data_IF_686336421747
#
_entry.id   IF_686336421747
#
_cell.length_a   1.000
_cell.length_b   1.000
_cell.length_c   1.000
_cell.angle_alpha   90.00
_cell.angle_beta   90.00
_cell.angle_gamma   90.00
#
_symmetry.space_group_name_H-M   'P 1'
#
loop_
_entity.id
_entity.type
_entity.pdbx_description
1 polymer ?
#
# COMPACT_ATOMS: atom_id res chain seq x y z
N UNK A 1 -16.78 36.84 -32.56
CA UNK A 1 -16.50 35.18 -31.63
C UNK A 1 -15.44 35.31 -30.69
N UNK A 2 -15.95 35.42 -29.04
CA UNK A 2 -15.13 35.04 -27.98
C UNK A 2 -15.77 34.06 -27.51
N UNK A 3 -14.98 32.99 -27.26
CA UNK A 3 -15.53 32.19 -26.00
C UNK A 3 -15.92 32.56 -24.87
N UNK A 4 -16.90 32.45 -24.41
CA UNK A 4 -17.18 32.54 -22.83
C UNK A 4 -17.07 31.58 -21.73
N UNK A 5 -16.41 31.91 -21.07
CA UNK A 5 -16.61 31.99 -19.15
C UNK A 5 -16.92 30.44 -18.91
N UNK A 6 -15.75 30.03 -17.88
CA UNK A 6 -15.74 28.58 -17.36
C UNK A 6 -16.64 28.55 -16.07
N UNK A 7 -17.53 27.30 -16.35
CA UNK A 7 -18.51 27.77 -15.28
C UNK A 7 -18.05 26.45 -13.95
N UNK A 8 -18.30 26.21 -12.64
CA UNK A 8 -17.80 25.36 -12.26
C UNK A 8 -17.79 23.80 -11.76
N UNK A 9 -16.61 23.65 -11.94
CA UNK A 9 -16.38 22.48 -12.27
C UNK A 9 -16.62 21.20 -11.68
N UNK A 10 -17.54 20.74 -12.09
CA UNK A 10 -18.10 19.20 -11.45
C UNK A 10 -16.72 17.98 -11.44
N UNK A 11 -16.61 17.58 -10.28
CA UNK A 11 -15.45 16.98 -10.19
C UNK A 11 -15.56 15.67 -11.34
N UNK A 12 -14.64 15.93 -12.42
CA UNK A 12 -14.44 14.74 -13.20
C UNK A 12 -13.73 14.00 -12.88
N UNK A 13 -14.05 12.92 -12.01
CA UNK A 13 -13.72 11.67 -11.45
C UNK A 13 -13.26 11.35 -12.85
N UNK A 14 -11.48 10.56 -12.64
CA UNK A 14 -11.41 9.84 -13.68
C UNK A 14 -12.22 8.78 -13.61
N UNK A 15 -12.26 8.06 -14.70
CA UNK A 15 -13.25 6.66 -15.45
C UNK A 15 -12.87 5.76 -14.06
N UNK A 16 -13.96 5.40 -13.37
CA UNK A 16 -13.98 4.48 -12.19
C UNK A 16 -13.31 3.03 -12.93
N UNK A 17 -12.68 3.28 -13.87
CA UNK A 17 -12.56 1.63 -14.57
C UNK A 17 -10.80 1.73 -14.29
N UNK A 18 -10.02 3.05 -13.81
CA UNK A 18 -8.54 3.00 -13.83
C UNK A 18 -8.03 3.55 -12.20
N UNK A 19 -9.22 3.66 -11.44
CA UNK A 19 -8.59 4.72 -10.13
C UNK A 19 -9.62 3.56 -9.03
N UNK A 20 -9.01 2.94 -8.12
CA UNK A 20 -9.37 2.84 -7.29
C UNK A 20 -9.71 3.32 -5.83
N UNK A 21 -10.52 3.59 -5.03
CA UNK A 21 -10.56 4.02 -3.33
C UNK A 21 -10.49 3.10 -2.48
N UNK A 22 -9.71 2.95 -1.30
CA UNK A 22 -10.13 2.39 -0.55
C UNK A 22 -9.85 2.91 0.72
N UNK A 23 -10.33 2.66 1.87
CA UNK A 23 -11.07 3.38 3.25
C UNK A 23 -9.39 2.53 4.13
N UNK A 24 -9.21 3.83 5.10
CA UNK A 24 -7.70 3.64 5.95
C UNK A 24 -8.76 3.04 7.28
N UNK A 25 -7.89 2.04 7.86
CA UNK A 25 -8.16 1.17 9.24
C UNK A 25 -6.84 0.77 9.27
N UNK A 26 -6.69 1.35 11.04
CA UNK A 26 -5.57 0.88 11.40
C UNK A 26 -5.66 -0.01 12.39
N UNK A 27 -4.58 -1.05 11.93
CA UNK A 27 -4.64 -2.50 13.44
C UNK A 27 -4.01 -2.57 14.66
N UNK A 28 -3.30 -1.48 14.96
CA UNK A 28 -2.29 -1.72 16.09
C UNK A 28 -1.63 -2.88 15.97
N UNK A 29 -0.92 -3.64 15.42
CA UNK A 29 0.20 -4.26 15.02
C UNK A 29 -1.10 -5.87 15.27
N UNK A 30 -2.64 -5.74 14.72
CA UNK A 30 -3.04 -6.82 15.06
C UNK A 30 -3.76 -7.05 16.72
N UNK A 31 -3.90 -5.96 17.45
CA UNK A 31 -3.78 -5.49 18.88
C UNK A 31 -5.00 -5.31 18.78
N UNK A 32 -5.59 -4.28 17.78
CA UNK A 32 -7.55 -3.92 17.92
C UNK A 32 -7.92 -5.23 17.74
N UNK A 33 -9.15 -5.32 18.34
CA UNK A 33 -10.08 -6.84 18.58
C UNK A 33 -10.94 -6.85 16.90
N UNK A 34 -10.90 -7.47 16.01
CA UNK A 34 -11.84 -7.72 15.04
C UNK A 34 -12.88 -7.01 14.91
N UNK A 35 -13.55 -7.39 16.03
CA UNK A 35 -15.50 -6.98 16.17
C UNK A 35 -15.16 -4.89 16.05
N UNK A 36 -13.56 -4.11 16.49
CA UNK A 36 -13.49 -2.76 16.49
C UNK A 36 -13.26 -2.68 15.24
N UNK A 37 -12.23 -3.05 14.56
CA UNK A 37 -11.44 -3.42 12.84
C UNK A 37 -12.97 -3.46 12.15
N UNK A 38 -13.27 -4.22 11.94
CA UNK A 38 -15.04 -4.51 11.50
C UNK A 38 -15.58 -3.41 11.55
N UNK A 39 -15.97 -2.96 12.72
CA UNK A 39 -16.72 -1.70 13.13
C UNK A 39 -16.60 -0.57 11.91
N UNK A 40 -15.02 -0.58 11.82
CA UNK A 40 -14.47 0.65 11.37
C UNK A 40 -14.56 0.43 9.65
N UNK A 41 -14.40 -0.81 9.14
CA UNK A 41 -14.52 -1.16 7.85
C UNK A 41 -16.24 -0.93 7.45
N UNK A 42 -17.08 -1.05 8.72
CA UNK A 42 -18.58 -0.72 8.06
C UNK A 42 -18.05 0.59 7.99
N UNK A 43 -18.05 1.81 8.53
CA UNK A 43 -18.01 3.24 8.65
C UNK A 43 -17.62 3.40 7.17
N UNK A 44 -16.51 2.66 6.42
CA UNK A 44 -16.21 3.43 5.17
C UNK A 44 -16.90 2.29 4.31
N UNK A 45 -17.70 1.38 4.31
CA UNK A 45 -18.58 0.94 3.52
C UNK A 45 -19.79 1.25 3.50
N UNK A 46 -20.51 1.86 4.66
CA UNK A 46 -21.76 2.02 4.81
C UNK A 46 -22.21 2.51 3.65
N UNK A 47 -23.72 2.19 2.70
CA UNK A 47 -24.43 2.82 1.79
C UNK A 47 -24.64 4.05 2.27
N UNK A 48 -24.40 5.18 1.62
CA UNK A 48 -24.75 6.54 2.19
C UNK A 48 -24.81 7.05 0.41
N UNK A 49 -26.11 8.02 0.59
CA UNK A 49 -27.03 9.03 -0.50
C UNK A 49 -25.27 9.85 -0.58
N UNK A 50 -24.56 9.85 -1.79
CA UNK A 50 -23.68 11.03 -2.08
C UNK A 50 -22.25 10.17 -1.64
N UNK A 51 -22.31 9.20 -0.88
CA UNK A 51 -20.58 9.17 -0.37
C UNK A 51 -20.06 8.30 -1.70
N UNK A 52 -18.74 8.87 -1.24
CA UNK A 52 -17.52 8.15 -1.87
C UNK A 52 -17.23 6.89 -2.16
N UNK A 53 -17.38 6.22 -3.35
CA UNK A 53 -17.44 4.61 -3.34
C UNK A 53 -16.03 4.02 -3.19
N UNK A 54 -16.25 2.92 -1.60
CA UNK A 54 -14.66 2.31 -1.71
C UNK A 54 -14.83 1.47 -2.12
N UNK A 55 -13.79 1.14 -2.93
CA UNK A 55 -13.18 -0.43 -3.65
C UNK A 55 -12.68 -1.47 -2.98
N UNK A 56 -12.48 -1.37 -1.55
CA UNK A 56 -11.60 -1.89 -0.42
C UNK A 56 -11.38 -0.99 0.77
N UNK A 57 -10.28 -2.03 1.37
CA UNK A 57 -9.23 -1.21 2.84
C UNK A 57 -8.14 -1.63 2.83
N UNK A 58 -7.46 -0.49 3.31
CA UNK A 58 -6.31 -0.18 3.62
C UNK A 58 -5.97 -0.75 4.86
N UNK A 59 -5.38 -1.31 5.38
CA UNK A 59 -5.19 -1.82 7.22
C UNK A 59 -4.05 -1.48 7.12
N UNK A 60 -3.58 -0.48 8.05
CA UNK A 60 -2.29 0.43 8.56
C UNK A 60 -2.16 -0.06 9.81
N UNK A 61 -0.59 -0.20 10.26
CA UNK A 61 0.19 -0.59 11.13
C UNK A 61 0.22 -2.08 11.55
N UNK A 62 0.46 -2.88 10.33
CA UNK A 62 0.80 -4.03 9.99
C UNK A 62 1.66 -4.60 10.80
N UNK A 63 1.80 -6.08 11.15
CA UNK A 63 2.98 -6.52 11.15
C UNK A 63 3.37 -7.97 10.64
N UNK A 64 4.42 -7.73 10.47
CA UNK A 64 5.59 -8.65 9.28
C UNK A 64 5.06 -10.19 10.17
N UNK A 65 5.61 -10.66 11.31
CA UNK A 65 5.32 -11.95 11.92
C UNK A 65 4.39 -12.54 11.64
N UNK A 66 3.97 -14.06 11.68
CA UNK A 66 2.89 -15.04 11.51
C UNK A 66 2.34 -14.97 12.26
N UNK A 67 2.82 -14.74 13.75
CA UNK A 67 2.01 -14.73 15.08
C UNK A 67 3.11 -14.63 16.36
N UNK A 68 2.40 -14.43 17.66
CA UNK A 68 3.62 -14.11 18.71
C UNK A 68 4.45 -14.86 19.18
N UNK A 69 4.50 -16.21 18.34
CA UNK A 69 5.49 -17.50 18.76
C UNK A 69 5.92 -17.64 17.73
N UNK A 70 7.02 -18.25 17.73
CA UNK A 70 7.49 -19.49 16.55
C UNK A 70 6.12 -20.58 16.32
N UNK A 71 5.56 -20.98 14.95
CA UNK A 71 5.02 -21.71 14.72
C UNK A 71 3.35 -21.29 14.49
N UNK A 72 3.64 -20.19 15.30
CA UNK A 72 1.76 -19.51 15.46
C UNK A 72 1.51 -18.48 13.91
N UNK A 73 0.53 -19.18 13.51
CA UNK A 73 -0.21 -18.10 12.44
C UNK A 73 -1.17 -17.14 12.70
N UNK A 74 -1.00 -16.79 14.29
CA UNK A 74 -2.22 -15.84 14.94
C UNK A 74 -2.60 -14.50 14.24
N UNK A 75 -1.56 -14.21 13.59
CA UNK A 75 -1.57 -12.20 13.09
C UNK A 75 -1.85 -12.44 11.63
N UNK A 76 -1.62 -13.47 10.98
CA UNK A 76 -1.95 -13.85 9.70
C UNK A 76 -3.11 -14.67 9.24
N UNK A 77 -3.91 -15.30 10.50
CA UNK A 77 -5.44 -15.84 10.51
C UNK A 77 -6.21 -14.44 10.71
N UNK A 78 -5.43 -13.38 11.56
CA UNK A 78 -6.26 -12.29 11.82
C UNK A 78 -6.96 -11.30 10.62
N UNK A 79 -5.69 -10.97 10.00
CA UNK A 79 -5.70 -10.45 8.72
C UNK A 79 -6.48 -11.27 7.76
N UNK A 80 -6.19 -12.52 7.66
CA UNK A 80 -7.11 -12.93 6.81
C UNK A 80 -8.55 -13.15 7.06
N UNK A 81 -8.82 -13.34 8.59
CA UNK A 81 -10.68 -13.03 8.72
C UNK A 81 -10.98 -11.36 8.55
N UNK A 82 -10.06 -10.32 8.30
CA UNK A 82 -10.76 -9.03 8.36
C UNK A 82 -10.45 -9.02 6.39
N UNK A 83 -9.87 -9.63 5.75
CA UNK A 83 -10.18 -9.62 4.17
C UNK A 83 -11.25 -10.40 3.96
N UNK A 84 -11.76 -11.21 4.54
CA UNK A 84 -13.09 -12.71 4.10
C UNK A 84 -13.94 -11.60 4.79
N UNK A 85 -13.81 -10.81 5.92
CA UNK A 85 -14.98 -9.76 6.34
C UNK A 85 -15.41 -8.64 5.07
N UNK A 86 -14.10 -8.29 4.43
CA UNK A 86 -14.17 -7.10 3.58
C UNK A 86 -14.96 -7.93 2.55
N UNK A 87 -14.97 -8.85 1.63
CA UNK A 87 -15.29 -9.62 0.76
C UNK A 87 -16.94 -9.91 0.92
N UNK A 88 -17.30 -10.26 2.29
CA UNK A 88 -18.51 -10.27 2.84
C UNK A 88 -19.22 -8.96 2.57
N UNK A 89 -18.92 -8.06 2.11
CA UNK A 89 -19.38 -6.97 2.14
C UNK A 89 -19.34 -6.38 0.38
N UNK A 90 -18.78 -6.83 -0.31
CA UNK A 90 -19.18 -6.48 -1.58
C UNK A 90 -20.08 -7.66 -2.40
N UNK A 91 -20.83 -7.33 -3.48
CA UNK A 91 -21.47 -8.68 -4.19
C UNK A 91 -20.68 -9.30 -5.00
N UNK A 92 -20.76 -10.73 -4.87
CA UNK A 92 -19.91 -11.69 -5.65
C UNK A 92 -19.51 -11.62 -7.06
N UNK A 93 -19.72 -10.64 -7.78
CA UNK A 93 -19.72 -10.26 -8.94
C UNK A 93 -18.68 -8.89 -9.07
N UNK A 94 -18.00 -8.55 -7.54
CA UNK A 94 -17.20 -7.36 -7.70
C UNK A 94 -15.81 -7.95 -6.94
N UNK A 95 -14.95 -7.72 -7.30
CA UNK A 95 -13.61 -8.25 -6.21
C UNK A 95 -13.32 -6.42 -5.29
N UNK A 96 -13.25 -6.83 -3.84
CA UNK A 96 -12.50 -5.92 -3.62
C UNK A 96 -11.31 -5.46 -3.41
N UNK A 97 -10.05 -4.47 -3.13
CA UNK A 97 -8.68 -4.61 -2.77
C UNK A 97 -8.66 -4.40 -1.60
N UNK A 98 -8.02 -5.49 -0.62
CA UNK A 98 -7.46 -5.50 0.56
C UNK A 98 -5.52 -5.01 0.21
N UNK A 99 -5.33 -4.04 1.42
CA UNK A 99 -4.14 -3.70 1.21
C UNK A 99 -3.69 -3.84 2.61
N UNK A 100 -2.33 -4.71 3.16
CA UNK A 100 -1.67 -4.13 4.31
C UNK A 100 -0.89 -3.45 4.62
N UNK A 101 -0.41 -2.57 5.59
CA UNK A 101 0.57 -1.93 5.73
C UNK A 101 1.76 -2.04 6.51
N UNK A 102 2.49 -3.29 6.27
CA UNK A 102 3.58 -3.39 6.84
C UNK A 102 4.56 -2.90 7.00
N UNK A 103 4.90 -2.08 6.22
CA UNK A 103 6.00 -0.92 5.96
C UNK A 103 7.40 -1.44 5.42
N UNK A 104 7.48 -2.63 5.72
CA UNK A 104 8.78 -3.58 5.33
C UNK A 104 8.17 -5.27 5.03
N UNK A 105 9.50 -5.96 4.87
CA UNK A 105 9.25 -7.25 4.23
C UNK A 105 7.87 -7.87 5.02
N UNK A 106 6.92 -8.77 3.74
CA UNK A 106 6.72 -9.71 5.04
C UNK A 106 6.75 -11.57 5.05
N UNK A 107 6.38 -12.05 5.88
CA UNK A 107 6.49 -13.41 5.58
C UNK A 107 5.55 -14.28 4.97
N UNK A 108 6.04 -14.64 4.03
CA UNK A 108 5.31 -15.57 3.43
C UNK A 108 4.11 -16.47 3.82
N UNK A 109 3.87 -16.77 5.13
CA UNK A 109 2.70 -17.08 5.65
C UNK A 109 1.47 -16.24 5.48
N UNK A 110 1.31 -14.94 5.27
CA UNK A 110 1.01 -14.15 4.67
C UNK A 110 0.38 -14.50 3.20
N UNK A 111 1.18 -14.97 2.29
CA UNK A 111 1.33 -14.84 0.94
C UNK A 111 0.40 -16.46 0.55
N UNK A 112 0.67 -17.75 1.76
CA UNK A 112 0.43 -18.64 1.15
C UNK A 112 -1.20 -19.02 0.48
N UNK A 113 -1.16 -19.24 -0.73
CA UNK A 113 -2.44 -19.12 -1.97
C UNK A 113 -3.96 -19.34 -0.79
N UNK A 114 -3.66 -20.38 0.01
CA UNK A 114 -5.05 -21.08 0.72
C UNK A 114 -5.16 -20.34 2.42
N UNK A 115 -4.44 -19.25 2.69
CA UNK A 115 -4.56 -18.46 3.28
C UNK A 115 -4.47 -16.58 3.50
N UNK A 116 -4.16 -16.02 2.07
CA UNK A 116 -3.54 -15.48 1.77
C UNK A 116 -4.42 -14.24 2.28
N UNK A 117 -3.80 -13.27 2.81
CA UNK A 117 -4.09 -12.05 4.13
C UNK A 117 -4.47 -10.82 3.62
N UNK A 118 -4.13 -10.75 2.32
CA UNK A 118 -4.82 -9.11 1.76
C UNK A 118 -4.03 -9.38 -0.16
N UNK A 119 -4.53 -8.85 -0.63
CA UNK A 119 -4.27 -8.88 -2.55
C UNK A 119 -2.48 -8.43 -2.66
N UNK A 120 -2.90 -7.06 -1.70
CA UNK A 120 -1.51 -6.13 -1.77
C UNK A 120 -0.76 -5.82 -0.51
N UNK A 121 0.68 -5.86 0.05
CA UNK A 121 1.31 -5.55 0.76
C UNK A 121 1.90 -4.54 0.88
N UNK A 122 1.87 -3.41 1.53
CA UNK A 122 3.29 -2.46 1.60
C UNK A 122 4.43 -2.98 2.14
N UNK A 123 5.27 -3.15 1.76
CA UNK A 123 6.61 -4.10 1.90
C UNK A 123 7.53 -3.42 1.77
N UNK A 124 7.43 -1.89 2.01
CA UNK A 124 8.72 -0.66 2.16
C UNK A 124 7.66 0.91 2.22
N UNK A 125 8.21 1.26 3.82
CA UNK A 125 7.59 2.47 3.46
C UNK A 125 8.35 3.33 4.41
N UNK A 126 9.28 4.37 3.94
CA UNK A 126 10.11 5.10 4.51
C UNK A 126 11.19 6.26 3.52
N UNK A 127 12.42 7.27 3.88
CA UNK A 127 12.66 7.95 3.26
C UNK A 127 13.31 7.39 1.87
N UNK A 128 13.47 8.30 0.70
CA UNK A 128 14.26 7.99 -0.48
C UNK A 128 15.54 7.78 -0.54
N UNK A 129 16.41 7.88 0.79
CA UNK A 129 17.94 8.10 1.14
C UNK A 129 17.87 6.33 1.59
N UNK A 130 16.60 5.92 2.45
CA UNK A 130 16.54 4.76 3.15
C UNK A 130 16.37 3.42 1.98
N UNK A 131 15.51 4.04 0.87
CA UNK A 131 15.00 3.53 -0.10
C UNK A 131 16.15 2.61 -1.17
N UNK A 132 17.11 4.35 -1.40
CA UNK A 132 18.01 3.92 -2.40
C UNK A 132 19.31 3.40 -1.80
N UNK A 133 19.79 3.01 -0.45
CA UNK A 133 20.75 2.98 -0.02
C UNK A 133 20.32 0.83 0.00
N UNK A 134 21.31 -0.07 0.04
CA UNK A 134 21.26 -0.99 0.64
C UNK A 134 21.88 -1.41 2.19
N UNK A 135 20.61 -1.33 3.13
CA UNK A 135 21.26 -1.53 4.08
C UNK A 135 22.07 -2.30 4.67
N UNK A 136 22.07 -3.37 4.15
CA UNK A 136 22.88 -4.81 4.49
C UNK A 136 24.81 -4.21 4.15
N UNK A 137 25.12 -3.45 3.01
CA UNK A 137 25.86 -2.70 2.86
C UNK A 137 26.50 -1.59 3.35
N UNK A 138 26.15 -0.75 4.30
CA UNK A 138 25.89 0.14 4.75
C UNK A 138 26.34 -0.39 6.14
N UNK A 139 25.34 -1.51 6.80
CA UNK A 139 25.27 -1.66 8.21
C UNK A 139 23.94 -0.73 8.62
N UNK A 140 22.98 -0.40 8.00
CA UNK A 140 22.18 0.31 8.88
C UNK A 140 21.16 -0.36 8.85
N UNK A 141 20.40 -0.22 10.40
CA UNK A 141 19.43 -0.74 11.15
C UNK A 141 17.87 -0.29 10.30
N UNK A 142 17.93 0.59 9.28
CA UNK A 142 16.67 0.83 8.60
C UNK A 142 16.63 1.00 7.25
N UNK A 143 15.95 0.84 6.41
CA UNK A 143 15.85 1.23 4.88
C UNK A 143 15.96 -0.51 4.52
N UNK A 144 16.42 -0.74 3.21
CA UNK A 144 16.23 -1.94 2.05
C UNK A 144 16.95 -2.98 2.47
N UNK A 145 16.65 -3.85 3.11
CA UNK A 145 17.15 -5.02 3.61
C UNK A 145 17.09 -6.33 3.06
N UNK A 146 16.49 -5.95 1.11
CA UNK A 146 17.13 -6.88 -0.11
C UNK A 146 15.88 -7.64 -0.06
N UNK A 147 14.45 -7.49 -0.06
CA UNK A 147 12.90 -8.11 -0.56
C UNK A 147 12.03 -7.42 0.05
N UNK A 148 11.09 -7.84 -0.64
CA UNK A 148 9.25 -8.20 0.02
C UNK A 148 8.55 -8.97 0.55
N UNK A 149 9.53 -9.87 0.69
CA UNK A 149 9.08 -11.34 1.54
C UNK A 149 10.41 -11.84 1.80
N UNK A 150 9.99 -12.43 3.14
CA UNK A 150 10.87 -12.83 4.32
C UNK A 150 10.18 -14.56 3.92
N UNK A 151 11.42 -15.57 3.87
CA UNK A 151 11.33 -16.73 3.52
C UNK A 151 12.03 -17.69 4.89
N UNK A 152 11.72 -18.01 5.61
CA UNK A 152 12.69 -18.77 6.43
C UNK A 152 13.61 -18.48 7.17
N UNK A 153 13.14 -16.71 7.72
CA UNK A 153 14.22 -16.11 7.80
C UNK A 153 15.15 -15.17 6.66
N UNK A 154 14.95 -15.59 5.61
CA UNK A 154 15.75 -14.57 4.23
C UNK A 154 14.81 -13.84 3.58
N UNK A 155 15.43 -12.88 3.43
CA UNK A 155 14.42 -11.49 2.19
C UNK A 155 15.21 -12.52 0.67
N UNK A 156 13.92 -11.98 0.33
CA UNK A 156 13.39 -12.36 -0.99
C UNK A 156 13.00 -11.33 -1.93
N UNK A 157 13.27 -11.10 -3.01
CA UNK A 157 12.34 -10.00 -3.75
C UNK A 157 10.64 -10.25 -3.93
N UNK A 158 10.38 -11.93 -3.95
CA UNK A 158 9.21 -12.56 -3.97
C UNK A 158 8.43 -12.68 -5.32
N UNK A 159 9.56 -13.07 -6.33
CA UNK A 159 9.57 -13.16 -7.68
C UNK A 159 8.34 -14.25 -8.05
N UNK A 160 8.12 -15.30 -7.13
CA UNK A 160 7.22 -16.06 -6.99
C UNK A 160 5.81 -15.50 -6.95
N UNK A 161 5.18 -14.99 -6.57
CA UNK A 161 4.38 -13.82 -6.05
C UNK A 161 3.92 -12.89 -7.48
N UNK A 162 2.75 -12.37 -7.83
CA UNK A 162 2.79 -11.07 -8.75
C UNK A 162 3.44 -10.20 -8.00
N UNK A 163 4.19 -8.90 -9.03
CA UNK A 163 4.44 -7.74 -8.41
C UNK A 163 3.46 -6.63 -8.15
N UNK A 164 2.11 -7.53 -8.54
CA UNK A 164 0.90 -6.13 -7.76
C UNK A 164 1.02 -6.94 -6.40
N UNK A 165 1.38 -7.89 -5.76
CA UNK A 165 0.97 -7.97 -4.19
C UNK A 165 1.93 -7.08 -3.70
N UNK A 166 2.82 -6.41 -4.45
CA UNK A 166 3.81 -5.26 -3.34
C UNK A 166 3.85 -3.49 -4.04
N UNK A 167 4.06 -3.29 -2.66
CA UNK A 167 3.88 -1.44 -2.99
C UNK A 167 5.02 -1.23 -1.94
N UNK A 168 5.34 -0.21 -2.67
CA UNK A 168 6.82 0.88 -1.93
C UNK A 168 5.89 2.09 -1.50
N UNK A 169 6.26 2.68 -0.45
CA UNK A 169 5.71 4.27 -0.20
C UNK A 169 7.04 4.62 0.16
N UNK A 170 7.74 5.92 -0.78
CA UNK A 170 8.81 6.48 -0.68
C UNK A 170 8.30 7.92 -0.41
N UNK A 171 8.67 8.59 0.71
CA UNK A 171 8.86 9.84 0.85
C UNK A 171 10.20 10.20 0.98
N UNK A 172 10.51 11.86 1.23
CA UNK A 172 11.63 13.19 0.95
C UNK A 172 12.16 12.53 -0.48
N UNK A 173 11.61 12.18 -1.11
CA UNK A 173 11.67 12.06 -2.59
C UNK A 173 11.63 13.42 -3.53
N UNK A 174 12.83 13.57 -3.43
CA UNK A 174 13.59 15.14 -4.48
C UNK A 174 12.91 15.27 -5.87
N UNK A 175 12.04 16.10 -6.36
CA UNK A 175 12.30 16.31 -7.59
C UNK A 175 12.89 15.87 -8.75
N UNK A 176 14.32 15.88 -8.60
CA UNK A 176 15.61 15.24 -8.76
C UNK A 176 15.69 13.66 -9.18
N UNK A 177 15.18 13.10 -8.27
CA UNK A 177 15.02 11.73 -7.86
C UNK A 177 13.95 10.89 -8.17
N UNK A 178 12.89 11.17 -7.81
CA UNK A 178 11.41 10.55 -8.15
C UNK A 178 11.45 9.39 -9.09
N UNK A 179 12.15 9.55 -10.27
CA UNK A 179 11.82 8.85 -11.53
C UNK A 179 13.22 7.43 -11.13
N UNK A 180 13.97 8.08 -10.73
CA UNK A 180 14.98 6.63 -10.49
C UNK A 180 14.23 5.93 -9.18
N UNK A 181 13.20 6.34 -8.05
CA UNK A 181 12.96 5.94 -6.86
C UNK A 181 11.74 4.95 -7.97
N UNK A 182 10.86 5.19 -8.83
CA UNK A 182 10.33 4.16 -9.43
C UNK A 182 11.03 3.50 -10.23
N UNK A 183 12.02 3.25 -10.59
CA UNK A 183 12.48 2.49 -11.73
C UNK A 183 13.14 1.33 -10.76
N UNK A 184 13.68 2.12 -9.42
CA UNK A 184 14.27 0.70 -8.39
C UNK A 184 13.00 -0.12 -7.93
N UNK A 185 11.35 0.43 -7.68
CA UNK A 185 10.54 0.44 -7.19
C UNK A 185 10.62 -1.40 -8.38
N UNK A 186 10.38 -0.83 -9.59
CA UNK A 186 10.24 -2.40 -10.62
C UNK A 186 11.57 -2.92 -10.58
N UNK A 187 12.47 -2.43 -10.42
CA UNK A 187 13.84 -3.85 -9.93
C UNK A 187 13.77 -4.48 -8.81
N UNK A 188 13.38 -3.94 -7.88
CA UNK A 188 12.69 -4.45 -6.81
C UNK A 188 11.78 -5.14 -6.23
N UNK A 189 10.87 -5.29 -7.98
CA UNK A 189 9.69 -6.12 -8.00
C UNK A 189 8.63 -5.76 -7.22
N UNK A 190 8.25 -4.65 -6.90
CA UNK A 190 6.70 -3.67 -6.75
C UNK A 190 6.36 -3.55 -7.42
N UNK A 191 4.86 -3.67 -7.98
CA UNK A 191 3.74 -3.26 -9.04
C UNK A 191 3.37 -1.78 -8.40
N UNK A 192 3.13 -1.71 -7.51
CA UNK A 192 2.56 -0.02 -7.21
C UNK A 192 3.93 0.80 -6.04
N UNK A 193 4.09 2.04 -6.18
CA UNK A 193 5.11 2.83 -5.59
C UNK A 193 4.03 4.37 -5.71
N UNK A 194 4.42 5.04 -4.44
CA UNK A 194 4.12 6.20 -4.32
C UNK A 194 5.40 7.00 -3.70
N UNK A 195 5.81 8.08 -4.50
CA UNK A 195 7.21 8.84 -4.02
C UNK A 195 6.26 10.36 -3.87
N UNK A 196 6.84 10.52 -2.89
CA UNK A 196 6.64 12.07 -1.92
C UNK A 196 7.40 12.66 -1.83
N UNK A 197 7.62 14.16 -2.26
CA UNK A 197 8.84 15.52 -1.84
C UNK A 197 8.49 16.01 -0.23
N UNK A 198 7.36 15.41 0.05
CA UNK A 198 7.02 15.57 1.54
C UNK A 198 7.66 14.77 2.45
N UNK A 199 8.04 15.06 3.72
CA UNK A 199 8.60 14.99 4.20
C UNK A 199 7.54 14.90 5.94
N UNK A 200 8.27 13.58 6.76
CA UNK A 200 8.12 13.28 8.41
C UNK A 200 8.62 14.29 9.63
N UNK A 201 7.74 14.55 10.13
CA UNK A 201 8.19 15.39 11.73
C UNK A 201 7.68 14.97 13.08
N UNK A 202 7.98 13.75 13.46
CA UNK A 202 7.06 13.02 14.49
C UNK A 202 6.00 12.69 13.50
N UNK A 203 4.95 12.97 14.96
CA UNK A 203 3.50 13.31 14.40
C UNK A 203 2.64 14.25 14.32
N UNK A 204 3.50 15.39 13.52
CA UNK A 204 3.17 16.76 12.90
C UNK A 204 2.67 16.73 12.12
N UNK A 205 3.22 16.38 10.81
CA UNK A 205 3.63 16.56 9.77
C UNK A 205 3.14 14.56 8.95
N UNK A 206 2.37 14.32 8.18
CA UNK A 206 1.98 13.20 7.46
C UNK A 206 2.49 13.77 6.24
N UNK A 207 3.73 12.67 5.36
CA UNK A 207 3.93 12.74 4.13
C UNK A 207 2.87 12.28 3.11
N UNK A 208 2.42 11.79 3.74
CA UNK A 208 1.11 11.32 2.42
C UNK A 208 -0.50 12.42 3.10
N UNK A 209 -0.18 13.44 3.44
CA UNK A 209 -1.37 14.09 3.69
C UNK A 209 -1.14 15.49 2.61
N UNK A 210 -0.21 15.09 1.43
CA UNK A 210 0.10 16.55 0.97
C UNK A 210 0.56 15.47 -1.05
N UNK A 211 -0.18 16.09 -2.15
CA UNK A 211 0.57 15.94 -3.21
C UNK A 211 1.48 16.21 -3.62
N UNK A 212 2.40 15.23 -4.37
CA UNK A 212 3.76 15.27 -4.75
C UNK A 212 3.84 17.02 -5.37
N UNK A 213 4.70 17.32 -5.42
CA UNK A 213 4.70 18.68 -6.31
C UNK A 213 5.00 18.13 -7.61
N UNK A 214 5.56 17.03 -8.21
CA UNK A 214 5.95 16.57 -9.19
C UNK A 214 4.71 15.18 -9.55
N UNK A 215 3.66 15.34 -9.16
CA UNK A 215 2.23 13.97 -9.74
C UNK A 215 2.26 13.86 -10.72
N UNK A 216 1.93 15.10 -11.58
CA UNK A 216 1.69 15.34 -13.18
C UNK A 216 2.83 14.50 -13.88
N UNK A 217 3.88 14.83 -13.13
CA UNK A 217 5.09 13.64 -14.17
C UNK A 217 5.33 12.96 -14.03
N UNK A 218 5.10 12.36 -12.84
CA UNK A 218 5.07 10.87 -12.23
C UNK A 218 4.01 10.10 -12.44
N UNK A 219 3.16 10.35 -12.78
CA UNK A 219 1.83 9.71 -13.82
C UNK A 219 1.87 9.66 -15.24
N UNK A 220 2.91 10.58 -15.67
CA UNK A 220 2.96 10.26 -17.52
C UNK A 220 4.32 9.42 -17.33
N UNK A 221 4.95 9.40 -16.43
CA UNK A 221 6.16 8.16 -16.58
C UNK A 221 6.09 6.61 -16.15
N UNK A 222 5.07 6.62 -15.02
CA UNK A 222 4.82 5.67 -15.03
C UNK A 222 4.04 4.67 -16.09
N UNK A 223 3.18 5.93 -16.65
CA UNK A 223 2.77 5.39 -18.15
C UNK A 223 3.63 4.83 -19.00
N UNK A 224 4.69 5.03 -18.98
CA UNK A 224 5.80 4.70 -20.13
C UNK A 224 6.50 3.05 -19.23
N UNK A 225 6.45 3.22 -18.10
CA UNK A 225 7.01 2.30 -17.46
C UNK A 225 6.13 0.71 -17.81
N UNK A 226 4.56 1.18 -17.88
CA UNK A 226 3.84 -0.08 -18.19
C UNK A 226 4.17 -0.64 -19.55
N UNK A 227 5.05 -0.99 -19.73
CA UNK A 227 5.19 -2.25 -21.30
C UNK A 227 6.58 -2.82 -21.41
N UNK A 228 6.89 -3.71 -20.35
CA UNK A 228 7.79 -5.22 -21.15
C UNK A 228 7.11 -6.34 -20.52
#
# INVERSE_FOLDING_TARGET
>A
MMPTSCGPGSPRAASREHVKVIGYVHTTHGARSVADVEASIDRYLAPRNGAVHYDGIFFDEGIADCGPTAGSMQYRDYYRTLREYVWSKYPTSAQSLEVINIGTAVNDCYLDPAHRAADVFVTFEDTADHYMTNAVDVGWKYGWVGGNVIVNGTYALGTQYDSTSFWHLVYNTSQATWSSVLDTALQRYAGYVDATDAYMVGTSLNPWAQMPSYLNSEVTYANTLSHN
#
